data_IF_978827737929
#
_entry.id   IF_978827737929
#
_cell.length_a   1.000
_cell.length_b   1.000
_cell.length_c   1.000
_cell.angle_alpha   90.00
_cell.angle_beta   90.00
_cell.angle_gamma   90.00
#
_symmetry.space_group_name_H-M   'P 1'
#
loop_
_entity.id
_entity.type
_entity.pdbx_description
1 polymer ?
#
# COMPACT_ATOMS: atom_id res chain seq x y z
N UNK A 1 -3.29 -5.10 -32.12
CA UNK A 1 -2.85 -6.00 -31.45
C UNK A 1 -1.74 -5.63 -30.52
N UNK A 2 -1.77 -5.29 -29.24
CA UNK A 2 -0.15 -5.23 -28.77
C UNK A 2 -0.31 -6.79 -28.46
N UNK A 3 1.03 -7.37 -28.35
CA UNK A 3 1.24 -8.32 -27.69
C UNK A 3 0.96 -8.91 -26.03
N UNK A 4 0.56 -9.89 -26.11
CA UNK A 4 0.76 -9.91 -24.30
C UNK A 4 2.14 -9.66 -23.55
N UNK A 5 2.26 -8.53 -22.82
CA UNK A 5 2.76 -8.11 -22.13
C UNK A 5 3.88 -9.07 -21.63
N UNK A 6 4.66 -9.41 -21.44
CA UNK A 6 5.44 -10.96 -20.58
C UNK A 6 5.19 -10.52 -19.11
N UNK A 7 4.55 -11.45 -18.66
CA UNK A 7 4.06 -11.73 -17.02
C UNK A 7 5.96 -11.89 -16.46
N UNK A 8 5.56 -11.34 -15.54
CA UNK A 8 7.19 -11.37 -14.68
C UNK A 8 6.67 -13.20 -14.31
N UNK A 9 7.70 -14.03 -14.19
CA UNK A 9 8.07 -15.36 -13.72
C UNK A 9 8.60 -15.34 -12.75
N UNK A 10 9.12 -14.59 -11.69
CA UNK A 10 9.91 -15.06 -10.45
C UNK A 10 9.21 -15.91 -9.48
N UNK A 11 9.99 -15.97 -8.26
CA UNK A 11 9.52 -16.99 -7.82
C UNK A 11 8.50 -16.16 -6.32
N UNK A 12 7.40 -16.37 -6.30
CA UNK A 12 6.22 -15.47 -5.62
C UNK A 12 6.10 -15.83 -4.41
N UNK A 13 6.47 -16.86 -4.14
CA UNK A 13 6.38 -18.06 -3.31
C UNK A 13 7.56 -17.42 -2.25
N UNK A 14 9.00 -16.99 -2.35
CA UNK A 14 10.08 -16.75 -2.24
C UNK A 14 9.79 -15.60 -1.40
N UNK A 15 9.27 -14.61 -2.36
CA UNK A 15 8.46 -13.27 -1.76
C UNK A 15 7.69 -13.07 -0.93
N UNK A 16 6.65 -14.37 -0.81
CA UNK A 16 5.62 -14.54 0.30
C UNK A 16 6.29 -14.50 1.65
N UNK A 17 7.23 -15.53 0.99
CA UNK A 17 8.10 -16.09 2.55
C UNK A 17 8.94 -15.46 3.29
N UNK A 18 9.44 -14.39 2.51
CA UNK A 18 10.20 -12.90 2.51
C UNK A 18 9.88 -12.12 3.38
N UNK A 19 8.29 -11.63 2.78
CA UNK A 19 7.50 -10.78 3.60
C UNK A 19 7.06 -11.17 4.94
N UNK A 20 6.61 -12.50 4.80
CA UNK A 20 6.24 -13.24 6.01
C UNK A 20 7.04 -13.16 6.70
N UNK A 21 8.70 -13.60 6.70
CA UNK A 21 9.54 -13.60 7.63
C UNK A 21 9.77 -12.00 7.89
N UNK A 22 10.02 -11.31 7.56
CA UNK A 22 9.97 -9.89 7.94
C UNK A 22 8.47 -9.36 8.78
N UNK A 23 7.69 -9.82 8.57
CA UNK A 23 6.94 -9.39 9.57
C UNK A 23 6.81 -10.07 10.94
N UNK A 24 7.10 -10.83 10.75
CA UNK A 24 7.24 -12.37 12.08
C UNK A 24 8.07 -11.49 13.08
N UNK A 25 9.93 -11.62 12.26
CA UNK A 25 11.28 -11.38 13.39
C UNK A 25 11.48 -9.98 13.61
N UNK A 26 11.01 -8.81 12.42
CA UNK A 26 11.22 -7.16 12.97
C UNK A 26 9.88 -6.80 13.31
N UNK A 27 8.62 -6.93 12.62
CA UNK A 27 7.52 -6.20 13.34
C UNK A 27 6.82 -6.21 14.02
N UNK A 28 6.46 -7.93 14.29
CA UNK A 28 5.60 -8.60 15.05
C UNK A 28 5.99 -8.33 16.76
N UNK A 29 7.76 -8.56 16.74
CA UNK A 29 7.69 -8.60 18.42
C UNK A 29 7.88 -7.24 18.71
N UNK A 30 7.66 -6.02 18.00
CA UNK A 30 7.89 -4.59 18.71
C UNK A 30 6.12 -4.17 18.27
N UNK A 31 5.30 -4.52 18.39
CA UNK A 31 3.85 -4.46 17.99
C UNK A 31 3.47 -4.08 19.88
N UNK A 32 3.23 -2.85 20.15
CA UNK A 32 2.97 -2.80 21.48
C UNK A 32 3.95 -2.88 22.28
N UNK A 33 4.88 -3.12 21.93
CA UNK A 33 6.25 -3.67 22.84
C UNK A 33 7.35 -2.50 22.60
N UNK A 34 7.33 -0.88 22.16
CA UNK A 34 8.47 -0.22 21.56
C UNK A 34 8.66 0.33 22.68
N UNK A 35 9.58 0.86 22.99
CA UNK A 35 10.69 1.08 24.02
C UNK A 35 10.88 2.81 23.75
N UNK A 36 11.04 3.43 24.51
CA UNK A 36 11.67 5.01 24.58
C UNK A 36 13.31 4.85 24.02
N UNK A 37 12.99 5.56 22.69
CA UNK A 37 14.02 5.64 22.21
C UNK A 37 13.47 4.82 20.55
N UNK A 38 12.41 4.12 20.25
CA UNK A 38 12.18 3.32 19.37
C UNK A 38 11.47 4.58 18.32
N UNK A 39 10.77 5.74 18.74
CA UNK A 39 10.19 6.18 17.97
C UNK A 39 10.76 7.47 17.43
N UNK A 40 11.16 7.98 16.58
CA UNK A 40 11.76 9.81 15.80
C UNK A 40 10.69 9.98 15.01
N UNK A 41 11.00 10.91 14.57
CA UNK A 41 10.28 12.36 13.79
C UNK A 41 10.92 13.26 12.46
N UNK A 42 10.03 13.07 11.62
CA UNK A 42 10.76 12.65 10.08
C UNK A 42 10.53 14.15 9.80
N UNK A 43 9.75 14.60 10.05
CA UNK A 43 8.92 15.82 9.86
C UNK A 43 7.50 16.38 10.84
N UNK A 44 6.62 17.35 11.15
CA UNK A 44 5.90 17.88 12.23
C UNK A 44 4.83 17.03 12.68
N UNK A 45 4.34 15.93 11.90
CA UNK A 45 3.51 14.92 12.18
C UNK A 45 3.75 13.56 11.34
N UNK A 46 4.77 13.37 10.70
CA UNK A 46 5.40 12.28 10.44
C UNK A 46 6.54 11.53 11.29
N UNK A 47 5.81 10.22 11.32
CA UNK A 47 7.02 9.52 12.82
C UNK A 47 7.38 7.80 12.14
N UNK A 48 8.45 7.76 12.69
CA UNK A 48 9.03 6.59 11.56
C UNK A 48 9.51 6.04 12.72
N UNK A 49 9.63 4.76 12.77
CA UNK A 49 10.10 3.72 14.42
C UNK A 49 11.72 2.94 13.66
N UNK A 50 12.20 2.29 14.81
CA UNK A 50 13.30 1.52 14.18
C UNK A 50 12.64 0.40 13.96
N UNK A 51 11.43 0.53 13.96
CA UNK A 51 10.81 -1.27 12.70
C UNK A 51 10.69 -0.93 11.64
N UNK A 52 10.11 -0.05 11.23
CA UNK A 52 10.45 0.93 9.45
C UNK A 52 11.78 0.76 9.13
N UNK A 53 12.77 0.95 9.71
CA UNK A 53 14.54 1.16 9.81
C UNK A 53 15.01 -0.33 9.19
N UNK A 54 14.50 -1.39 10.25
CA UNK A 54 15.25 -2.60 10.21
C UNK A 54 14.54 -3.50 8.85
N UNK A 55 13.20 -2.95 8.48
CA UNK A 55 12.77 -4.22 7.52
C UNK A 55 13.34 -3.00 6.28
N UNK A 56 13.20 -1.88 6.10
CA UNK A 56 13.87 -1.40 5.21
C UNK A 56 15.31 -1.89 5.05
N UNK A 57 15.76 -2.34 6.13
CA UNK A 57 16.88 -2.97 5.58
C UNK A 57 16.85 -4.21 4.85
N UNK A 58 16.28 -5.48 5.60
CA UNK A 58 15.96 -6.51 4.99
C UNK A 58 14.79 -7.05 3.75
N UNK A 59 13.82 -6.24 4.02
CA UNK A 59 13.27 -6.76 2.42
C UNK A 59 14.03 -6.26 1.59
N UNK A 60 14.48 -5.03 1.01
CA UNK A 60 15.51 -4.74 0.30
C UNK A 60 16.64 -6.05 -0.49
N UNK A 61 17.12 -6.56 0.54
CA UNK A 61 18.00 -7.55 0.38
C UNK A 61 17.50 -8.85 0.19
N UNK A 62 16.66 -9.19 1.25
CA UNK A 62 15.76 -10.17 0.34
C UNK A 62 15.46 -10.05 -0.99
N UNK A 63 14.90 -9.39 -1.54
CA UNK A 63 14.57 -8.99 -2.96
C UNK A 63 15.43 -9.07 -3.78
N UNK A 64 16.59 -8.40 -3.40
CA UNK A 64 17.91 -8.64 -4.40
C UNK A 64 18.61 -9.90 -4.44
N UNK A 65 18.41 -11.15 -3.18
CA UNK A 65 18.74 -12.12 -3.42
C UNK A 65 17.50 -13.29 -4.02
N UNK A 66 16.35 -12.42 -3.92
CA UNK A 66 14.97 -13.71 -5.02
C UNK A 66 15.18 -13.23 -6.51
N UNK A 67 15.47 -12.01 -7.03
CA UNK A 67 16.21 -11.05 -7.98
C UNK A 67 16.85 -10.35 -8.31
N UNK A 68 17.78 -10.58 -8.51
CA UNK A 68 19.32 -10.02 -8.85
C UNK A 68 19.24 -9.15 -9.78
N UNK A 69 19.37 -7.45 -9.46
CA UNK A 69 19.33 -6.56 -10.70
C UNK A 69 18.32 -6.25 -10.97
N UNK A 70 16.97 -6.35 -10.08
CA UNK A 70 16.13 -6.00 -10.22
C UNK A 70 15.70 -4.68 -9.31
N UNK A 71 16.42 -3.45 -9.21
CA UNK A 71 16.46 -2.28 -8.62
C UNK A 71 15.14 -2.06 -7.73
N UNK A 72 15.02 -1.81 -5.93
CA UNK A 72 14.46 -1.99 -5.03
C UNK A 72 14.59 -0.05 -4.64
N UNK A 73 13.16 0.24 -4.79
CA UNK A 73 12.64 1.65 -4.24
C UNK A 73 11.85 1.75 -2.85
N UNK A 74 12.33 2.01 -1.92
CA UNK A 74 11.63 2.01 -0.49
C UNK A 74 11.54 3.56 -0.28
N UNK A 75 9.78 3.67 0.39
CA UNK A 75 9.52 4.81 0.98
C UNK A 75 11.06 5.88 1.78
N UNK A 76 11.51 5.09 2.58
CA UNK A 76 12.53 5.66 3.26
C UNK A 76 13.79 6.22 2.74
N UNK A 77 14.25 5.31 1.51
CA UNK A 77 14.90 5.54 0.72
C UNK A 77 14.81 6.61 0.12
N UNK A 78 13.20 6.96 -0.83
CA UNK A 78 12.76 8.07 -1.19
C UNK A 78 12.63 9.04 -0.86
N UNK A 79 12.44 9.20 0.52
CA UNK A 79 12.13 10.32 1.24
C UNK A 79 13.38 10.47 1.23
N UNK A 80 14.75 9.99 1.45
CA UNK A 80 16.20 10.88 1.58
C UNK A 80 16.58 11.12 0.19
N UNK A 81 16.25 10.60 -0.57
CA UNK A 81 16.76 10.60 -1.97
C UNK A 81 15.51 10.57 -2.86
N UNK A 82 14.79 11.41 -3.37
CA UNK A 82 13.58 11.70 -4.23
C UNK A 82 14.33 11.02 -6.00
N UNK A 83 15.32 11.27 -6.13
CA UNK A 83 15.60 10.91 -7.48
C UNK A 83 15.65 9.64 -7.86
N UNK A 84 15.35 8.48 -6.92
CA UNK A 84 14.87 6.96 -6.87
C UNK A 84 13.60 7.05 -7.68
N UNK A 85 12.71 7.75 -7.72
CA UNK A 85 11.89 8.23 -8.00
C UNK A 85 12.09 7.91 -10.16
N UNK A 86 12.92 8.73 -10.53
CA UNK A 86 13.57 8.34 -11.84
C UNK A 86 13.93 7.22 -12.31
N UNK A 87 14.45 6.22 -11.16
CA UNK A 87 14.77 4.73 -11.82
C UNK A 87 13.38 4.12 -11.69
N UNK A 88 12.48 4.18 -10.81
CA UNK A 88 11.28 3.36 -11.21
C UNK A 88 11.09 3.98 -12.42
N UNK A 89 10.91 5.03 -12.91
CA UNK A 89 10.28 5.72 -14.26
C UNK A 89 10.92 4.84 -15.03
N UNK A 90 12.36 4.82 -15.55
CA UNK A 90 13.26 4.23 -16.20
C UNK A 90 13.39 2.78 -16.01
N UNK A 91 12.78 1.92 -14.99
CA UNK A 91 13.36 0.90 -14.95
C UNK A 91 12.34 -0.12 -15.70
N UNK A 92 12.76 -0.98 -16.27
CA UNK A 92 11.51 -2.09 -17.28
C UNK A 92 11.07 -3.03 -16.08
N UNK A 93 11.61 -3.11 -14.84
CA UNK A 93 11.23 -3.63 -13.83
C UNK A 93 11.90 -3.21 -12.54
N UNK A 94 10.83 -2.91 -11.11
CA UNK A 94 11.62 -2.26 -10.14
C UNK A 94 10.54 -3.20 -9.02
N UNK A 95 11.19 -3.12 -7.82
CA UNK A 95 10.57 -3.12 -6.68
C UNK A 95 9.95 -2.18 -6.14
N UNK A 96 9.16 -1.97 -5.24
CA UNK A 96 8.34 -1.16 -4.51
C UNK A 96 7.97 -1.00 -3.50
N UNK A 97 8.76 -0.79 -2.11
CA UNK A 97 8.32 -1.04 -1.17
C UNK A 97 8.27 -0.32 0.13
N UNK A 98 6.93 -0.58 1.03
CA UNK A 98 6.85 0.15 2.22
C UNK A 98 7.12 -1.14 2.88
N UNK A 99 7.90 -0.58 3.99
CA UNK A 99 8.99 -1.83 4.85
C UNK A 99 7.46 -1.69 6.57
N UNK A 100 6.84 -0.71 6.91
CA UNK A 100 5.55 -0.17 7.62
C UNK A 100 4.74 0.64 7.04
N UNK A 101 3.58 -0.18 6.42
CA UNK A 101 2.26 0.92 6.75
C UNK A 101 1.21 1.17 7.43
N UNK A 102 1.10 2.62 7.73
CA UNK A 102 0.39 2.80 9.16
C UNK A 102 1.15 2.96 10.18
N UNK A 103 2.48 3.35 9.81
CA UNK A 103 3.62 3.64 10.89
C UNK A 103 2.87 4.33 12.62
N UNK A 104 1.95 5.46 12.34
CA UNK A 104 1.14 6.06 13.44
C UNK A 104 0.24 4.88 13.95
N UNK A 105 -0.32 4.30 12.78
CA UNK A 105 -1.32 3.34 13.59
C UNK A 105 -0.50 2.19 14.51
N UNK A 106 0.67 1.56 13.78
CA UNK A 106 1.98 0.78 14.89
C UNK A 106 2.01 1.57 16.63
N UNK A 107 2.58 2.76 15.87
CA UNK A 107 2.81 3.57 17.25
C UNK A 107 1.23 3.40 18.34
N UNK A 108 0.46 4.09 17.59
CA UNK A 108 -0.65 3.98 18.33
C UNK A 108 -1.09 2.41 19.09
N UNK A 109 -0.75 1.79 18.54
CA UNK A 109 -1.19 0.47 19.00
C UNK A 109 -2.31 -0.72 18.21
N UNK A 110 -2.29 0.01 17.08
CA UNK A 110 -3.66 -0.20 15.97
C UNK A 110 -3.06 -1.68 15.16
N UNK A 111 -4.07 -2.62 15.33
CA UNK A 111 -3.56 -4.26 14.66
C UNK A 111 -3.28 -3.77 12.64
N UNK A 112 -4.30 -2.73 12.63
CA UNK A 112 -4.50 -2.22 11.12
C UNK A 112 -3.16 -1.61 10.87
N UNK A 113 -1.89 -2.56 10.68
CA UNK A 113 0.12 -1.49 9.99
C UNK A 113 -0.17 -2.88 8.99
N UNK A 114 0.62 -3.35 8.15
CA UNK A 114 0.97 -3.65 6.99
C UNK A 114 2.68 -3.77 7.00
N UNK A 115 3.17 -4.76 6.05
CA UNK A 115 4.11 -4.73 5.02
C UNK A 115 4.02 -4.60 3.83
N UNK A 116 4.10 -4.18 3.07
CA UNK A 116 4.11 -4.05 1.74
C UNK A 116 4.85 -3.80 0.78
N UNK A 117 5.10 -4.75 -0.29
CA UNK A 117 5.87 -5.21 -1.39
C UNK A 117 5.03 -5.16 -2.98
N UNK A 118 5.26 -4.15 -3.74
CA UNK A 118 5.26 -4.37 -5.43
C UNK A 118 6.37 -4.71 -6.14
N UNK A 119 5.62 -5.23 -7.25
CA UNK A 119 6.54 -5.38 -8.47
C UNK A 119 6.04 -4.49 -9.45
N UNK A 120 6.32 -3.57 -10.06
CA UNK A 120 6.35 -2.75 -11.22
C UNK A 120 6.96 -2.59 -12.59
N UNK A 121 6.54 -3.16 -13.49
CA UNK A 121 6.56 -3.19 -14.76
C UNK A 121 6.41 -2.10 -15.73
N UNK A 122 7.34 -1.13 -16.21
CA UNK A 122 6.96 -0.48 -16.90
C UNK A 122 6.33 0.48 -16.96
N UNK A 123 6.15 0.55 -15.69
CA UNK A 123 5.12 1.79 -14.89
C UNK A 123 4.02 1.32 -14.39
N UNK A 124 3.42 -0.36 -14.65
CA UNK A 124 2.62 -0.69 -14.33
C UNK A 124 2.85 -1.81 -13.10
N UNK A 125 2.16 -2.03 -12.16
CA UNK A 125 1.93 -2.71 -11.00
C UNK A 125 1.97 -4.06 -12.01
N UNK A 126 2.76 -5.30 -11.59
CA UNK A 126 2.41 -6.57 -12.19
C UNK A 126 2.06 -7.73 -10.54
N UNK A 127 2.36 -7.37 -9.96
CA UNK A 127 2.26 -8.33 -8.73
C UNK A 127 2.47 -7.33 -7.37
N UNK A 128 2.16 -7.84 -6.17
CA UNK A 128 2.07 -7.57 -4.86
C UNK A 128 2.07 -8.18 -3.79
N UNK A 129 2.31 -7.59 -2.51
CA UNK A 129 2.33 -8.54 -1.33
C UNK A 129 1.34 -7.31 -0.29
N UNK A 130 0.64 -7.81 0.48
CA UNK A 130 0.10 -7.13 1.56
C UNK A 130 -0.01 -8.25 2.86
N UNK A 131 1.25 -8.14 3.77
CA UNK A 131 1.23 -8.59 4.95
C UNK A 131 0.65 -8.05 6.23
N UNK A 132 -0.43 -8.34 6.85
CA UNK A 132 -1.11 -7.87 7.91
C UNK A 132 -0.21 -8.62 9.59
N UNK A 133 0.65 -8.18 9.82
CA UNK A 133 1.18 -8.94 11.04
C UNK A 133 0.06 -9.56 11.84
N UNK A 134 -0.51 -8.18 12.50
CA UNK A 134 -1.31 -8.83 13.83
C UNK A 134 -2.53 -8.94 13.44
N UNK A 135 -2.78 -9.43 12.42
CA UNK A 135 -3.69 -10.21 11.69
C UNK A 135 -3.68 -11.23 11.20
N UNK A 136 -2.58 -11.32 11.21
CA UNK A 136 -1.73 -13.28 10.54
C UNK A 136 -2.57 -13.32 9.31
N UNK A 137 -2.57 -12.24 8.36
CA UNK A 137 -3.31 -12.44 6.67
C UNK A 137 -1.68 -12.00 5.82
N UNK A 138 -2.04 -12.58 5.10
CA UNK A 138 -0.94 -12.45 3.50
C UNK A 138 -1.97 -12.12 2.51
N UNK A 139 -1.85 -11.12 1.63
CA UNK A 139 -2.85 -11.34 0.30
C UNK A 139 -1.58 -10.87 -1.08
N UNK A 140 -1.96 -11.70 -1.62
CA UNK A 140 -0.57 -11.87 -2.61
C UNK A 140 -1.67 -11.77 -4.07
N UNK A 141 -1.34 -10.83 -5.09
CA UNK A 141 -2.07 -10.36 -6.36
C UNK A 141 -0.58 -10.81 -6.93
N UNK A 142 -0.75 -11.51 -8.63
CA UNK A 142 -0.04 -11.60 -9.47
C UNK A 142 -0.93 -11.21 -10.58
N UNK A 143 -0.75 -10.18 -12.00
CA UNK A 143 -1.41 -10.08 -13.32
C UNK A 143 -1.21 -11.54 -13.79
N UNK A 144 -2.33 -12.19 -14.09
CA UNK A 144 -3.14 -12.68 -14.75
C UNK A 144 -3.31 -14.31 -14.00
N UNK A 145 -2.74 -14.23 -13.23
CA UNK A 145 -3.14 -15.31 -11.50
C UNK A 145 -3.96 -15.18 -10.57
N UNK A 146 -4.72 -14.01 -10.36
CA UNK A 146 -5.86 -13.96 -9.53
C UNK A 146 -5.10 -12.73 -8.19
N UNK A 147 -5.96 -12.76 -7.19
CA UNK A 147 -5.87 -12.45 -5.97
C UNK A 147 -5.59 -14.08 -4.74
N UNK A 148 -5.38 -13.75 -4.13
CA UNK A 148 -5.01 -14.95 -2.95
C UNK A 148 -4.52 -14.46 -1.58
N UNK A 149 -4.87 -14.84 -0.20
CA UNK A 149 -4.79 -14.88 1.01
C UNK A 149 -4.62 -16.07 1.80
N UNK A 150 -3.57 -15.73 2.01
CA UNK A 150 -2.62 -17.13 2.71
C UNK A 150 -2.34 -18.46 1.75
N UNK A 151 -2.48 -18.21 0.64
CA UNK A 151 -2.12 -18.94 -0.57
C UNK A 151 -3.89 -19.62 -1.16
N UNK A 152 -4.83 -19.57 -0.45
CA UNK A 152 -6.04 -19.40 -0.74
C UNK A 152 -6.34 -18.50 -1.74
N UNK A 153 -6.87 -18.91 -3.19
CA UNK A 153 -7.54 -17.90 -4.15
C UNK A 153 -9.23 -17.20 -3.78
N UNK A 154 -8.61 -15.91 -3.84
CA UNK A 154 -10.09 -15.14 -3.31
C UNK A 154 -10.63 -15.04 -4.37
N UNK A 155 -11.84 -14.94 -4.17
CA UNK A 155 -13.21 -15.08 -5.09
C UNK A 155 -13.14 -13.98 -6.56
N UNK A 156 -13.40 -14.23 -7.53
CA UNK A 156 -13.78 -12.38 -8.40
C UNK A 156 -15.32 -11.63 -7.66
N UNK A 157 -14.41 -10.47 -7.32
CA UNK A 157 -15.60 -9.52 -6.65
C UNK A 157 -16.13 -9.33 -7.86
N UNK A 158 -17.62 -9.20 -7.19
CA UNK A 158 -18.80 -8.59 -8.38
C UNK A 158 -18.90 -7.13 -7.17
N UNK A 159 -19.69 -6.26 -8.01
CA UNK A 159 -19.48 -4.94 -7.69
C UNK A 159 -20.85 -5.02 -6.67
N UNK A 160 -21.06 -5.07 -5.14
CA UNK A 160 -22.04 -5.23 -4.68
C UNK A 160 -23.13 -4.15 -4.87
N UNK A 161 -24.37 -4.54 -4.14
CA UNK A 161 -25.34 -3.18 -4.64
C UNK A 161 -25.84 -3.25 -3.15
N UNK A 162 -26.08 -2.40 -2.46
CA UNK A 162 -25.49 -1.07 -2.59
C UNK A 162 -24.24 -1.27 -2.19
N UNK A 163 -23.40 -0.46 -2.82
CA UNK A 163 -21.99 -0.44 -2.55
C UNK A 163 -21.40 0.05 -1.09
N UNK A 164 -19.95 -0.50 -0.44
CA UNK A 164 -19.64 -0.50 0.90
C UNK A 164 -18.50 0.19 0.29
N UNK A 165 -18.06 1.08 1.19
CA UNK A 165 -16.93 2.28 1.00
C UNK A 165 -16.14 2.60 2.28
N UNK A 166 -15.00 2.84 1.90
CA UNK A 166 -14.25 3.37 3.27
C UNK A 166 -13.43 4.61 2.65
N UNK A 167 -13.42 5.31 3.36
CA UNK A 167 -12.16 6.59 3.19
C UNK A 167 -11.00 6.49 4.61
N UNK A 168 -9.79 7.18 3.59
CA UNK A 168 -8.84 7.07 4.69
C UNK A 168 -8.31 8.58 4.87
N UNK A 169 -9.07 8.80 5.90
CA UNK A 169 -9.36 10.17 6.98
C UNK A 169 -8.15 10.81 7.74
N UNK A 170 -6.77 9.83 7.99
CA UNK A 170 -5.61 10.32 9.11
C UNK A 170 -5.00 11.51 8.46
N UNK A 171 -5.45 11.74 6.57
CA UNK A 171 -4.57 13.46 7.02
C UNK A 171 -5.96 14.71 6.63
N UNK A 172 -7.20 13.88 7.05
CA UNK A 172 -7.88 14.95 7.04
C UNK A 172 -8.20 15.94 8.11
N UNK A 173 -8.45 17.45 7.75
CA UNK A 173 -9.19 18.39 8.57
C UNK A 173 -10.39 18.09 9.43
N UNK A 174 -11.18 18.32 10.40
CA UNK A 174 -12.50 18.08 11.21
C UNK A 174 -13.55 18.56 10.05
N UNK A 175 -13.14 19.70 9.35
CA UNK A 175 -13.54 20.60 8.45
C UNK A 175 -13.67 19.28 6.60
N UNK A 176 -12.65 19.01 6.45
CA UNK A 176 -12.80 18.30 5.06
C UNK A 176 -13.69 16.66 5.75
N UNK A 177 -13.24 16.45 6.31
CA UNK A 177 -14.23 15.25 7.17
C UNK A 177 -15.80 15.61 6.83
N UNK A 178 -16.05 16.95 7.49
CA UNK A 178 -17.54 17.08 7.63
C UNK A 178 -18.10 17.25 5.96
N UNK A 179 -17.26 17.81 5.45
CA UNK A 179 -17.20 18.02 3.90
C UNK A 179 -17.62 16.70 3.16
N UNK A 180 -17.24 15.53 3.19
CA UNK A 180 -17.26 14.78 3.11
C UNK A 180 -18.41 14.00 3.11
N UNK A 181 -18.43 13.87 4.44
CA UNK A 181 -19.77 13.15 4.60
C UNK A 181 -21.07 13.97 4.67
N UNK A 182 -20.74 15.03 4.24
CA UNK A 182 -22.15 16.28 3.62
C UNK A 182 -22.19 15.46 2.29
N UNK A 183 -21.35 15.84 1.53
CA UNK A 183 -21.01 15.18 -0.09
C UNK A 183 -21.96 13.48 -0.16
N UNK A 184 -21.43 12.85 0.37
CA UNK A 184 -21.54 11.71 0.50
C UNK A 184 -23.20 11.48 0.97
N UNK A 185 -24.04 12.04 2.34
CA UNK A 185 -25.38 11.89 2.06
C UNK A 185 -25.77 12.56 1.17
N UNK A 186 -25.43 13.63 0.55
CA UNK A 186 -26.33 14.46 -1.03
C UNK A 186 -25.78 13.45 -1.77
N UNK A 187 -25.26 12.68 -2.29
CA UNK A 187 -25.39 11.76 -3.45
C UNK A 187 -25.74 10.29 -3.61
N UNK A 188 -26.58 9.83 -2.30
CA UNK A 188 -27.06 8.84 -1.67
C UNK A 188 -26.32 7.48 -1.69
N UNK A 189 -25.12 7.95 -1.73
CA UNK A 189 -23.72 6.82 -1.34
C UNK A 189 -24.51 5.25 -0.11
N UNK A 190 -25.45 5.27 0.21
CA UNK A 190 -25.63 5.14 1.48
C UNK A 190 -25.32 3.96 2.06
N UNK A 191 -24.51 3.25 1.39
CA UNK A 191 -23.44 2.28 2.25
C UNK A 191 -22.05 2.52 1.58
N UNK A 192 -21.51 3.62 1.63
CA UNK A 192 -20.26 3.70 2.13
C UNK A 192 -19.80 4.31 2.99
N UNK A 193 -19.29 3.00 4.08
CA UNK A 193 -18.94 3.55 5.51
C UNK A 193 -17.84 4.59 5.60
N UNK A 194 -18.70 5.94 5.36
CA UNK A 194 -17.72 6.89 5.52
C UNK A 194 -17.74 7.46 7.10
N UNK A 195 -17.04 6.62 7.77
CA UNK A 195 -16.95 6.66 9.04
C UNK A 195 -15.65 5.94 9.47
N UNK A 196 -15.15 5.18 9.21
CA UNK A 196 -13.89 4.43 9.49
C UNK A 196 -12.65 5.08 9.45
N UNK A 197 -11.63 5.13 10.27
CA UNK A 197 -10.45 5.27 9.59
C UNK A 197 -10.12 4.01 9.65
N UNK A 198 -9.46 4.38 8.32
CA UNK A 198 -8.28 3.33 7.62
C UNK A 198 -7.11 3.62 7.74
N UNK A 199 -6.18 2.73 7.42
CA UNK A 199 -4.48 2.53 7.41
C UNK A 199 -4.36 2.25 5.69
N UNK A 200 -3.39 2.74 4.97
CA UNK A 200 -3.82 2.24 3.36
C UNK A 200 -3.33 0.56 3.27
N UNK A 201 -2.36 0.18 3.53
CA UNK A 201 -2.27 -1.26 3.60
C UNK A 201 -3.77 -2.32 3.89
N UNK A 202 -4.00 -1.85 4.76
CA UNK A 202 -5.09 -2.32 5.70
C UNK A 202 -6.73 -2.42 5.28
N UNK A 203 -7.08 -0.89 4.39
CA UNK A 203 -7.83 -0.76 3.10
C UNK A 203 -8.26 -1.37 2.34
N UNK A 204 -7.00 -1.92 1.57
CA UNK A 204 -6.22 -2.34 0.33
C UNK A 204 -6.68 -3.92 0.23
N UNK A 205 -6.65 -4.68 1.70
CA UNK A 205 -6.52 -5.86 1.89
C UNK A 205 -8.11 -5.89 2.38
N UNK A 206 -9.03 -5.24 2.59
CA UNK A 206 -10.24 -5.27 2.71
C UNK A 206 -10.95 -4.93 1.29
N UNK A 207 -10.50 -3.77 0.34
CA UNK A 207 -10.73 -3.86 -1.03
C UNK A 207 -10.90 -5.57 -1.73
N UNK A 208 -9.44 -6.26 -2.14
CA UNK A 208 -8.83 -7.13 -1.77
C UNK A 208 -9.66 -8.65 -1.63
N UNK A 209 -10.55 -8.35 -0.36
CA UNK A 209 -11.40 -9.59 0.10
C UNK A 209 -12.74 -9.18 0.14
N UNK A 210 -13.06 -8.29 -0.49
CA UNK A 210 -14.86 -8.02 -0.88
C UNK A 210 -15.42 -7.44 1.04
N UNK A 211 -14.14 -7.41 1.63
CA UNK A 211 -14.79 -6.79 2.68
C UNK A 211 -15.65 -4.61 2.85
N UNK A 212 -14.63 -4.34 1.26
CA UNK A 212 -15.13 -3.05 1.15
C UNK A 212 -15.26 -2.95 -0.46
N UNK A 213 -16.09 -2.30 -1.02
CA UNK A 213 -16.34 -2.48 -2.79
C UNK A 213 -15.56 -0.59 -3.27
N UNK A 214 -15.31 0.23 -2.61
CA UNK A 214 -14.64 1.51 -2.90
C UNK A 214 -13.45 1.73 -1.81
N UNK A 215 -12.36 2.39 -2.10
CA UNK A 215 -11.53 3.44 -1.09
C UNK A 215 -11.28 4.68 -1.55
N UNK A 216 -11.85 5.27 -1.09
CA UNK A 216 -11.91 7.04 -1.03
C UNK A 216 -10.09 7.00 -0.15
N UNK A 217 -9.24 8.01 -0.98
CA UNK A 217 -8.13 8.37 -0.02
C UNK A 217 -8.07 9.96 0.05
N UNK A 218 -8.21 10.45 0.27
CA UNK A 218 -8.34 11.96 0.42
C UNK A 218 -6.64 12.67 -0.13
N UNK A 219 -6.45 13.30 -1.27
CA UNK A 219 -5.16 13.99 -1.10
C UNK A 219 -5.19 15.24 -0.01
N UNK A 220 -4.08 15.02 0.78
CA UNK A 220 -3.75 15.82 1.79
C UNK A 220 -4.59 17.21 1.41
N UNK A 221 -4.77 18.26 2.28
CA UNK A 221 -5.00 19.46 2.26
C UNK A 221 -4.44 20.85 1.79
N UNK A 222 -3.89 20.63 0.46
CA UNK A 222 -4.04 21.89 0.16
C UNK A 222 -2.73 23.30 0.62
N UNK A 223 -2.00 22.03 1.43
CA UNK A 223 -1.03 23.24 1.81
C UNK A 223 0.62 23.52 0.91
N UNK A 224 0.87 24.61 0.57
CA UNK A 224 1.73 24.41 -0.52
C UNK A 224 3.56 24.17 -0.33
N UNK A 225 3.59 22.96 1.02
CA UNK A 225 4.70 22.34 1.15
C UNK A 225 5.21 21.04 0.99
N UNK A 226 4.08 20.05 0.28
CA UNK A 226 4.29 18.45 0.12
C UNK A 226 3.95 18.06 -1.19
N UNK A 227 4.96 18.79 -2.27
CA UNK A 227 5.39 17.65 -3.33
C UNK A 227 5.70 16.23 -3.25
N UNK A 228 5.38 16.14 -2.35
CA UNK A 228 5.82 14.54 -1.98
C UNK A 228 5.08 13.52 -2.08
N UNK A 229 5.32 12.92 -3.56
CA UNK A 229 4.49 11.64 -3.89
C UNK A 229 4.57 10.65 -3.27
N UNK A 230 4.00 10.34 -2.20
CA UNK A 230 3.54 8.82 -1.86
C UNK A 230 3.62 7.83 -3.27
N UNK A 231 4.51 7.08 -3.16
CA UNK A 231 4.17 5.96 -4.35
C UNK A 231 3.06 4.54 -3.57
N UNK A 232 2.10 4.39 -3.65
CA UNK A 232 1.04 4.13 -3.45
C UNK A 232 1.27 2.96 -4.29
N UNK A 233 1.09 1.71 -3.43
CA UNK A 233 1.11 0.40 -3.88
C UNK A 233 -0.61 0.42 -3.35
N UNK A 234 -1.18 0.13 -4.50
CA UNK A 234 -2.53 -0.48 -5.11
C UNK A 234 -2.28 -1.59 -5.38
N UNK A 235 -3.20 -2.69 -4.93
CA UNK A 235 -3.65 -4.26 -5.00
C UNK A 235 -4.89 -4.09 -6.00
N UNK A 236 -4.56 -4.10 -7.40
CA UNK A 236 -5.90 -4.18 -8.53
C UNK A 236 -6.79 -5.93 -7.79
N UNK A 237 -8.22 -4.84 -7.73
CA UNK A 237 -8.92 -6.57 -8.03
C UNK A 237 -8.83 -7.41 -8.72
N UNK A 238 -8.54 -8.98 -8.58
CA UNK A 238 -7.98 -9.78 -9.25
C UNK A 238 -6.77 -9.49 -10.37
N UNK A 239 -5.51 -9.12 -9.75
CA UNK A 239 -5.14 -8.88 -10.99
C UNK A 239 -5.18 -8.40 -12.66
N UNK A 240 -6.55 -7.58 -12.57
CA UNK A 240 -6.89 -6.69 -13.48
C UNK A 240 -5.60 -4.89 -12.88
N UNK A 241 -4.59 -5.16 -13.69
CA UNK A 241 -3.58 -4.62 -14.47
C UNK A 241 -4.42 -3.27 -15.41
N UNK A 242 -5.50 -2.19 -15.32
CA UNK A 242 -6.14 -2.07 -15.80
C UNK A 242 -5.99 -0.29 -15.56
N UNK A 243 -6.09 0.82 -16.98
CA UNK A 243 -5.64 1.83 -16.70
C UNK A 243 -7.20 2.34 -15.90
N UNK A 244 -6.98 2.85 -14.67
CA UNK A 244 -8.07 3.74 -14.28
C UNK A 244 -7.68 5.04 -14.38
N UNK A 245 -8.41 5.73 -15.84
CA UNK A 245 -8.21 6.36 -16.60
C UNK A 245 -6.61 7.03 -17.11
N UNK A 246 -5.97 6.24 -18.08
CA UNK A 246 -5.18 7.16 -18.95
C UNK A 246 -4.00 7.40 -18.30
N UNK A 247 -2.99 6.99 -17.02
CA UNK A 247 -1.94 7.44 -16.46
C UNK A 247 -2.25 6.31 -15.03
N UNK A 248 -1.12 6.07 -14.82
CA UNK A 248 -0.77 5.91 -13.19
C UNK A 248 -1.11 7.06 -12.59
N UNK A 249 -2.19 7.57 -12.33
CA UNK A 249 -2.40 8.35 -11.97
C UNK A 249 -2.05 9.63 -11.03
N UNK A 250 -0.46 9.96 -11.12
CA UNK A 250 -0.65 10.97 -11.03
C UNK A 250 -1.62 12.09 -11.93
N UNK A 251 -2.75 12.41 -11.47
CA UNK A 251 -3.27 13.19 -11.66
C UNK A 251 -3.07 14.48 -10.48
N UNK A 252 -2.27 15.43 -11.11
CA UNK A 252 -2.45 17.21 -10.53
C UNK A 252 -3.64 17.28 -11.13
N UNK A 253 -4.71 17.13 -10.34
CA UNK A 253 -5.78 18.20 -9.99
C UNK A 253 -5.42 19.22 -9.78
N UNK A 254 -4.85 19.81 -10.34
CA UNK A 254 -4.92 21.38 -10.21
C UNK A 254 -6.16 21.70 -10.04
N UNK A 255 -6.27 22.46 -8.23
CA UNK A 255 -7.53 23.70 -8.56
C UNK A 255 -7.48 24.67 -9.64
#
# INVERSE_FOLDING_TARGET
MTAPRATWSGDVDAVTALVQQVARDVVAPRFRALQAGDVGVKGADDVVTIVDTEAEAAIPAGLAAIAPGVPVIGEEATAADPSLLDVLAAAPLAWVVDPLDGTRAFVEGSPDHAVMVALVQGGEAVAGWICLPAHGRTYVAQRGSGAFLDGQRLPRLTAAEPLRGAVARWSMTAAARATLARRAAEADLGGLGIGERVWSGYAYARVASGETDALGVHPCDGSPSDGRGHARVVLPPHGQFGRVGGKIGMRQQRC
#
